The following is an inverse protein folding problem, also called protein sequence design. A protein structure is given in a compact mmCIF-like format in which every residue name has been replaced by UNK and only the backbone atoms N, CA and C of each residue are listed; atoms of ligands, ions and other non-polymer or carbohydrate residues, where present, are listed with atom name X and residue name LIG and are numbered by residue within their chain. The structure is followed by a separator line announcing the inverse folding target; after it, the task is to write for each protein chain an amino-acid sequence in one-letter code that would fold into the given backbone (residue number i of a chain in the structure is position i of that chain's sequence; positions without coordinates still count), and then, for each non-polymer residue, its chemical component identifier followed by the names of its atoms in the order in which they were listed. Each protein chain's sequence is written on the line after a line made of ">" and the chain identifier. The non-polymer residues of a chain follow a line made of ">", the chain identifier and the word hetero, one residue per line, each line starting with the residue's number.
data_IF_808713373083
#
_entry.id   IF_808713373083
#
_cell.length_a   1.000
_cell.length_b   1.000
_cell.length_c   1.000
_cell.angle_alpha   90.00
_cell.angle_beta   90.00
_cell.angle_gamma   90.00
#
_symmetry.space_group_name_H-M   'P 1'
#
loop_
_entity.id
_entity.type
_entity.pdbx_description
1 polymer ?
#
# COMPACT_ATOMS: atom_id res chain seq x y z
N UNK A 1 12.28 21.03 -21.45
CA UNK A 1 12.00 20.50 -20.64
C UNK A 1 10.88 18.94 -21.03
N UNK A 2 11.08 18.26 -20.94
CA UNK A 2 10.18 17.08 -20.74
C UNK A 2 9.15 17.50 -19.71
N UNK A 3 8.08 16.98 -20.92
CA UNK A 3 6.35 17.54 -19.59
C UNK A 3 6.22 16.19 -19.03
N UNK A 4 6.11 16.53 -18.09
CA UNK A 4 5.46 15.55 -16.47
C UNK A 4 4.36 15.20 -17.13
N UNK A 5 3.78 15.22 -17.93
CA UNK A 5 2.45 14.78 -18.33
C UNK A 5 2.34 13.28 -19.45
N UNK A 6 3.95 13.33 -19.98
CA UNK A 6 4.12 12.04 -20.52
C UNK A 6 5.19 11.23 -20.05
N UNK A 7 5.33 10.85 -18.78
CA UNK A 7 5.71 9.91 -18.00
C UNK A 7 4.87 8.80 -17.71
N UNK A 8 5.64 7.44 -18.44
CA UNK A 8 5.11 6.50 -17.75
C UNK A 8 4.94 6.26 -16.43
N UNK A 9 5.54 7.49 -15.66
CA UNK A 9 5.45 6.85 -13.83
C UNK A 9 4.26 7.43 -13.15
N UNK A 10 3.68 6.51 -12.51
CA UNK A 10 2.35 7.23 -11.76
C UNK A 10 3.39 7.72 -10.41
N UNK A 11 2.90 8.98 -9.72
CA UNK A 11 3.36 9.68 -8.99
C UNK A 11 2.36 9.31 -7.82
N UNK A 12 2.73 8.78 -6.74
CA UNK A 12 1.66 8.33 -5.42
C UNK A 12 2.23 9.38 -4.46
N UNK A 13 1.34 10.19 -3.65
CA UNK A 13 1.41 10.86 -2.35
C UNK A 13 1.53 10.15 -1.11
N UNK A 14 1.80 10.37 -0.08
CA UNK A 14 2.13 9.66 1.23
C UNK A 14 1.50 10.60 2.08
N UNK A 15 0.32 10.29 2.90
CA UNK A 15 -0.69 11.20 3.84
C UNK A 15 -1.35 10.29 4.99
N UNK A 16 -1.77 11.08 5.46
CA UNK A 16 -2.92 11.08 6.30
C UNK A 16 -3.90 12.06 6.81
N UNK A 17 -3.65 13.31 6.77
CA UNK A 17 -4.41 14.57 7.12
C UNK A 17 -5.49 14.52 5.54
N UNK A 18 -6.55 14.80 5.88
CA UNK A 18 -7.75 15.21 4.48
C UNK A 18 -7.55 15.86 4.14
N UNK A 19 -7.42 17.17 4.48
CA UNK A 19 -7.40 18.55 3.97
C UNK A 19 -6.12 18.64 3.02
N UNK A 20 -4.70 17.81 3.37
CA UNK A 20 -3.75 17.60 2.33
C UNK A 20 -4.28 16.90 1.41
N UNK A 21 -4.82 15.61 1.54
CA UNK A 21 -5.11 14.68 0.36
C UNK A 21 -6.18 15.30 -0.73
N UNK A 22 -6.76 16.14 -0.11
CA UNK A 22 -8.31 16.81 -0.42
C UNK A 22 -7.21 17.79 -2.02
N UNK A 23 -6.19 18.92 -1.00
CA UNK A 23 -5.24 19.46 -2.26
C UNK A 23 -4.47 18.49 -3.32
N UNK A 24 -4.09 17.69 -2.91
CA UNK A 24 -2.89 16.83 -4.24
C UNK A 24 -3.97 15.91 -4.65
N UNK A 25 -5.45 15.61 -4.14
CA UNK A 25 -6.27 15.07 -5.31
C UNK A 25 -6.81 15.75 -6.25
N UNK A 26 -6.35 17.13 -6.50
CA UNK A 26 -6.42 17.99 -7.16
C UNK A 26 -5.48 18.45 -7.78
N UNK A 27 -4.27 17.68 -7.88
CA UNK A 27 -3.05 17.53 -8.44
C UNK A 27 -3.03 16.54 -9.85
N UNK A 28 -2.79 17.17 -11.18
CA UNK A 28 -2.87 16.54 -11.94
C UNK A 28 -1.76 15.41 -12.45
N UNK A 29 -0.78 15.53 -11.40
CA UNK A 29 0.52 14.87 -11.46
C UNK A 29 0.21 13.69 -10.42
N UNK A 30 -0.93 13.68 -9.38
CA UNK A 30 -0.85 13.01 -8.32
C UNK A 30 -1.89 11.54 -8.96
N UNK A 31 -1.22 10.29 -9.09
CA UNK A 31 -1.65 9.28 -9.64
C UNK A 31 -3.11 7.91 -8.40
N UNK A 32 -2.63 8.65 -7.30
CA UNK A 32 -3.10 7.56 -5.98
C UNK A 32 -2.21 8.09 -5.09
N UNK A 33 -3.02 7.21 -3.63
CA UNK A 33 -2.46 7.32 -2.61
C UNK A 33 -1.74 6.40 -1.57
N UNK A 34 -1.00 6.42 -0.61
CA UNK A 34 -0.50 5.69 0.48
C UNK A 34 -1.03 5.85 2.11
N UNK A 35 -1.05 5.38 2.79
CA UNK A 35 -1.53 5.44 4.37
C UNK A 35 -0.62 4.89 4.74
N UNK A 36 -0.31 5.43 6.11
CA UNK A 36 0.52 4.44 7.30
C UNK A 36 0.13 4.61 8.16
N UNK A 37 -0.28 3.47 9.03
CA UNK A 37 -0.92 3.59 10.49
C UNK A 37 0.18 4.29 11.32
N UNK A 38 1.40 4.93 11.44
CA UNK A 38 2.02 6.10 12.26
C UNK A 38 2.05 7.47 11.98
N UNK A 39 1.33 7.68 11.08
CA UNK A 39 1.20 9.12 10.70
C UNK A 39 -0.15 9.41 11.06
N UNK A 40 -1.20 8.12 10.54
CA UNK A 40 -2.23 8.17 11.33
C UNK A 40 -2.67 8.52 12.97
N UNK A 41 -2.08 7.59 13.30
CA UNK A 41 -1.61 7.90 14.76
C UNK A 41 -1.09 9.16 15.27
N UNK A 42 -0.28 9.74 14.44
CA UNK A 42 0.03 11.56 14.97
C UNK A 42 -0.98 12.16 14.83
N UNK A 43 -1.80 11.66 13.57
CA UNK A 43 -2.83 13.11 13.35
C UNK A 43 -4.21 12.61 13.94
N UNK A 44 -3.82 11.60 15.20
CA UNK A 44 -4.87 11.26 16.24
C UNK A 44 -6.01 10.99 15.66
N UNK A 45 -6.46 10.25 14.47
CA UNK A 45 -6.98 9.26 13.93
C UNK A 45 -7.54 7.81 14.84
N UNK A 46 -8.66 7.83 15.76
CA UNK A 46 -9.04 6.48 16.57
C UNK A 46 -9.73 6.16 15.84
N UNK A 47 -10.49 6.20 14.50
CA UNK A 47 -11.55 5.29 13.69
C UNK A 47 -10.65 5.23 12.65
N UNK A 48 -9.87 4.22 11.99
CA UNK A 48 -9.14 3.95 10.82
C UNK A 48 -10.38 3.39 9.59
N UNK A 49 -11.66 2.96 10.02
CA UNK A 49 -12.39 2.90 8.85
C UNK A 49 -13.19 3.82 8.53
N UNK A 50 -13.33 4.65 9.54
CA UNK A 50 -14.02 6.34 9.00
C UNK A 50 -13.42 7.50 8.05
N UNK A 51 -11.55 7.55 8.58
CA UNK A 51 -10.98 7.96 7.76
C UNK A 51 -10.83 7.43 6.53
N UNK A 52 -10.65 5.88 6.59
CA UNK A 52 -10.48 5.25 5.42
C UNK A 52 -12.01 5.43 4.10
N UNK A 53 -12.47 5.58 4.67
CA UNK A 53 -14.17 5.96 4.26
C UNK A 53 -14.29 7.38 3.61
N UNK A 54 -13.47 7.96 4.69
CA UNK A 54 -13.47 9.77 4.17
C UNK A 54 -12.36 10.17 2.92
N UNK A 55 -11.65 9.57 2.93
CA UNK A 55 -10.41 9.34 2.21
C UNK A 55 -11.12 8.55 1.08
N UNK A 56 -12.06 8.26 0.82
CA UNK A 56 -11.97 7.26 -0.51
C UNK A 56 -13.24 7.94 -1.47
N UNK A 57 -13.83 8.72 -0.69
CA UNK A 57 -14.69 10.22 -1.09
C UNK A 57 -13.91 11.26 -1.70
N UNK A 58 -12.76 11.50 -1.23
CA UNK A 58 -11.96 12.72 -1.08
C UNK A 58 -11.13 12.48 -2.76
N UNK A 59 -10.89 11.35 -2.71
CA UNK A 59 -9.86 10.72 -3.79
C UNK A 59 -10.26 10.47 -4.77
N UNK A 60 -11.70 10.46 -5.12
CA UNK A 60 -12.31 9.96 -6.34
C UNK A 60 -12.41 8.97 -7.45
N UNK A 61 -12.01 7.69 -6.91
CA UNK A 61 -11.51 6.64 -7.50
C UNK A 61 -10.19 6.31 -7.45
N UNK A 62 -8.98 7.20 -7.18
CA UNK A 62 -7.72 7.34 -7.44
C UNK A 62 -6.97 6.07 -6.34
N UNK A 63 -6.52 5.15 -6.76
CA UNK A 63 -5.82 4.10 -6.37
C UNK A 63 -5.78 4.51 -4.49
N UNK A 64 -6.01 3.83 -3.70
CA UNK A 64 -5.13 4.00 -2.46
C UNK A 64 -4.57 2.81 -1.45
N UNK A 65 -3.73 2.68 -0.74
CA UNK A 65 -2.73 1.69 -0.24
C UNK A 65 -3.17 1.96 1.46
N UNK A 66 -4.18 1.18 2.21
CA UNK A 66 -4.52 1.00 3.85
C UNK A 66 -3.65 0.04 3.99
N UNK A 67 -3.26 -0.56 5.18
CA UNK A 67 -2.53 -0.80 5.86
C UNK A 67 -3.17 -1.99 7.16
N UNK A 68 -3.13 -3.28 6.49
CA UNK A 68 -2.96 -4.06 8.33
C UNK A 68 -2.48 -3.34 9.30
N UNK A 69 -3.58 -3.95 10.82
CA UNK A 69 -2.46 -4.02 12.29
C UNK A 69 -2.61 -4.71 12.72
N UNK A 70 -2.56 -5.90 12.19
CA UNK A 70 -2.22 -7.27 13.01
C UNK A 70 -0.78 -7.97 12.38
N UNK A 71 -0.38 -8.81 13.83
CA UNK A 71 0.51 -9.55 13.77
C UNK A 71 0.73 -11.00 13.11
N UNK A 72 -0.63 -11.71 13.56
CA UNK A 72 -0.85 -12.86 12.76
C UNK A 72 -0.93 -12.81 11.57
N UNK A 73 -1.24 -14.20 10.96
CA UNK A 73 -1.50 -14.29 9.01
C UNK A 73 -2.97 -14.16 8.79
N UNK A 74 -3.65 -14.96 9.86
CA UNK A 74 -4.89 -15.38 9.93
C UNK A 74 -6.02 -14.10 10.49
N UNK A 75 -5.27 -12.78 11.51
CA UNK A 75 -5.88 -12.28 11.67
C UNK A 75 -5.88 -10.84 10.71
N UNK A 76 -5.05 -11.08 9.94
CA UNK A 76 -3.80 -10.04 8.80
C UNK A 76 -5.24 -10.30 7.48
N UNK A 77 -5.42 -11.60 7.28
CA UNK A 77 -5.78 -12.37 6.28
C UNK A 77 -7.30 -11.53 6.99
N UNK A 78 -7.76 -11.52 7.91
CA UNK A 78 -9.60 -11.17 7.98
C UNK A 78 -9.39 -9.45 7.84
N UNK A 79 -8.58 -8.85 8.11
CA UNK A 79 -8.58 -7.30 8.09
C UNK A 79 -8.37 -7.17 6.54
N UNK A 80 -7.26 -7.82 5.89
CA UNK A 80 -7.15 -7.36 4.25
C UNK A 80 -8.64 -7.33 3.87
N UNK A 81 -9.10 -8.76 3.94
CA UNK A 81 -10.40 -8.94 3.12
C UNK A 81 -11.55 -7.60 3.91
N UNK A 82 -11.47 -7.40 4.84
CA UNK A 82 -12.58 -6.04 5.12
C UNK A 82 -11.88 -5.14 4.67
N UNK A 83 -10.34 -4.58 4.64
CA UNK A 83 -10.08 -2.99 3.77
C UNK A 83 -10.26 -3.20 2.19
N UNK A 84 -10.06 -4.67 1.74
CA UNK A 84 -10.49 -5.07 0.53
C UNK A 84 -12.02 -4.34 -0.18
N UNK A 85 -12.95 -4.73 0.89
CA UNK A 85 -14.24 -4.42 0.65
C UNK A 85 -14.45 -2.94 0.63
N UNK A 86 -13.80 -2.03 0.86
CA UNK A 86 -14.14 -0.95 0.72
C UNK A 86 -14.06 -0.04 -0.62
N UNK A 87 -13.72 -0.38 -1.39
CA UNK A 87 -13.69 -0.12 -2.86
C UNK A 87 -12.53 -0.77 -3.40
N UNK A 88 -13.10 -0.75 -5.24
CA UNK A 88 -11.68 -1.49 -6.25
C UNK A 88 -10.81 -0.86 -6.66
N UNK A 89 -10.67 0.13 -5.95
CA UNK A 89 -9.99 1.09 -6.14
C UNK A 89 -8.34 1.39 -4.69
N UNK A 90 -8.97 0.02 -4.10
CA UNK A 90 -8.23 0.48 -2.57
C UNK A 90 -7.30 -1.14 -2.56
N UNK A 91 -5.96 -0.91 -2.37
CA UNK A 91 -4.89 -1.72 -2.42
C UNK A 91 -4.47 -1.80 -0.60
N UNK A 92 -4.44 -3.18 -0.54
CA UNK A 92 -4.79 -4.02 0.98
C UNK A 92 -2.83 -3.55 1.04
N UNK A 93 -2.31 -3.11 2.14
CA UNK A 93 -0.97 -3.20 2.09
C UNK A 93 -0.65 -3.79 2.96
N UNK A 94 0.22 -4.70 3.15
CA UNK A 94 1.12 -6.04 3.77
C UNK A 94 2.41 -6.04 3.84
N UNK A 95 2.94 -6.16 4.88
CA UNK A 95 4.57 -6.15 5.06
C UNK A 95 5.00 -7.46 4.91
N UNK A 96 5.90 -7.59 4.15
CA UNK A 96 6.89 -9.06 3.65
C UNK A 96 6.88 -9.89 4.93
N UNK A 97 7.05 -9.25 6.07
CA UNK A 97 7.11 -10.21 7.12
C UNK A 97 6.38 -10.08 8.65
N UNK A 98 6.32 -10.97 9.32
CA UNK A 98 5.62 -10.43 10.82
C UNK A 98 6.43 -9.49 11.29
N UNK A 99 6.48 -9.09 12.74
CA UNK A 99 7.00 -8.75 13.68
C UNK A 99 7.81 -9.61 13.99
N UNK A 100 7.96 -10.84 13.71
CA UNK A 100 8.94 -12.04 14.29
C UNK A 100 9.56 -12.38 13.04
N UNK A 101 9.62 -12.11 11.83
CA UNK A 101 10.51 -12.10 10.77
C UNK A 101 9.97 -13.43 10.10
N UNK A 102 8.45 -14.02 10.67
CA UNK A 102 7.64 -14.78 9.35
C UNK A 102 7.66 -14.03 8.02
N UNK A 103 7.81 -14.93 6.73
CA UNK A 103 7.56 -14.43 5.54
C UNK A 103 5.87 -14.22 5.42
N UNK A 104 5.49 -12.78 4.93
CA UNK A 104 3.95 -12.86 4.48
C UNK A 104 3.95 -13.82 2.80
N UNK A 105 4.53 -14.17 2.42
CA UNK A 105 4.52 -14.66 1.21
C UNK A 105 3.14 -15.66 0.52
N UNK A 106 3.02 -16.72 1.59
CA UNK A 106 1.81 -17.64 1.62
C UNK A 106 0.80 -16.84 1.87
N UNK A 107 0.56 -15.96 2.53
CA UNK A 107 -0.23 -14.71 2.81
C UNK A 107 -0.89 -14.06 1.30
N UNK A 108 0.10 -13.07 0.86
CA UNK A 108 0.02 -12.72 -0.21
C UNK A 108 -0.26 -13.79 -1.88
N UNK A 109 0.06 -14.73 -1.94
CA UNK A 109 -0.46 -15.41 -2.78
C UNK A 109 -2.19 -15.60 -2.39
N UNK A 110 -2.73 -16.09 -1.34
CA UNK A 110 -3.65 -16.31 -1.07
C UNK A 110 -4.61 -15.39 -1.55
N UNK A 111 -4.57 -14.08 -0.79
CA UNK A 111 -5.26 -12.81 -1.05
C UNK A 111 -4.90 -12.41 -2.82
N UNK A 112 -4.05 -12.32 -3.47
CA UNK A 112 -4.16 -12.26 -4.76
C UNK A 112 -5.02 -13.26 -5.22
N UNK A 113 -5.17 -14.51 -5.15
CA UNK A 113 -6.32 -15.27 -5.65
C UNK A 113 -7.47 -15.06 -5.40
N UNK A 114 -7.84 -14.54 -4.48
CA UNK A 114 -8.97 -13.99 -4.28
C UNK A 114 -9.12 -12.69 -4.54
N UNK A 115 -8.72 -12.13 -5.67
CA UNK A 115 -8.72 -10.82 -6.75
C UNK A 115 -8.50 -9.83 -5.41
N UNK A 116 -7.66 -9.75 -3.71
CA UNK A 116 -7.28 -8.81 -3.86
C UNK A 116 -6.54 -8.00 -4.00
N UNK A 117 -6.42 -6.46 -4.10
CA UNK A 117 -5.38 -5.96 -4.70
C UNK A 117 -4.16 -5.81 -3.71
N UNK A 118 -2.81 -5.96 -3.76
CA UNK A 118 -2.10 -6.14 -2.63
C UNK A 118 -1.04 -5.18 -3.02
N UNK A 119 -0.13 -3.88 -1.82
CA UNK A 119 0.90 -3.96 -2.34
C UNK A 119 1.58 -4.25 -0.87
N UNK A 120 2.43 -4.66 -1.02
CA UNK A 120 3.52 -5.53 -0.94
C UNK A 120 4.82 -5.00 -0.53
N UNK A 121 5.23 -5.00 1.25
CA UNK A 121 5.78 -3.19 1.57
C UNK A 121 6.62 -3.89 2.50
N UNK A 122 8.06 -3.23 3.12
CA UNK A 122 8.86 -3.27 3.64
C UNK A 122 10.11 -4.08 3.04
N UNK A 123 9.95 -3.99 2.05
CA UNK A 123 10.40 -5.27 0.98
C UNK A 123 12.16 -4.31 1.19
N UNK A 124 13.21 -4.90 0.93
CA UNK A 124 14.36 -4.95 1.23
C UNK A 124 15.61 -5.31 0.18
N UNK A 125 15.26 -6.88 -0.13
CA UNK A 125 16.13 -7.48 -1.13
C UNK A 125 15.34 -7.95 -2.34
N UNK A 126 15.99 -8.24 -3.55
CA UNK A 126 15.84 -8.94 -5.01
C UNK A 126 15.02 -10.64 -4.47
N UNK A 127 14.89 -11.23 -3.66
CA UNK A 127 14.99 -12.05 -2.92
C UNK A 127 13.10 -12.39 -2.44
N UNK A 128 13.02 -11.16 -1.81
CA UNK A 128 11.92 -10.93 -1.44
C UNK A 128 10.88 -10.49 -2.57
N UNK A 129 11.41 -9.11 -3.44
CA UNK A 129 10.73 -9.17 -5.21
C UNK A 129 10.19 -10.20 -5.21
N UNK A 130 11.47 -11.12 -5.57
CA UNK A 130 11.40 -12.44 -6.49
C UNK A 130 10.21 -13.24 -5.97
N UNK A 131 10.35 -14.17 -4.75
CA UNK A 131 9.06 -14.25 -4.17
C UNK A 131 7.88 -14.10 -4.21
N UNK A 132 7.70 -12.63 -3.98
CA UNK A 132 6.31 -11.90 -4.16
C UNK A 132 5.79 -12.07 -5.70
N UNK A 133 6.85 -11.60 -6.53
CA UNK A 133 6.32 -11.78 -7.89
C UNK A 133 5.76 -12.99 -8.73
N UNK A 134 6.74 -14.00 -8.00
CA UNK A 134 5.92 -15.25 -8.47
C UNK A 134 4.53 -15.70 -8.08
N UNK A 135 4.39 -15.32 -6.95
CA UNK A 135 2.83 -15.75 -6.13
C UNK A 135 2.18 -15.06 -6.43
N UNK A 136 2.25 -13.63 -6.64
CA UNK A 136 0.72 -12.82 -7.56
C UNK A 136 0.03 -13.53 -8.86
N UNK A 137 -1.44 -13.58 -8.61
CA UNK A 137 -1.87 -13.70 -9.22
C UNK A 137 -1.88 -12.69 -10.71
N UNK A 138 -2.28 -13.23 -12.07
CA UNK A 138 -2.01 -12.22 -13.19
C UNK A 138 -2.74 -11.54 -13.21
N UNK A 139 -3.96 -11.64 -12.83
CA UNK A 139 -4.96 -11.45 -13.14
C UNK A 139 -5.63 -9.93 -12.31
N UNK A 140 -4.33 -10.20 -10.81
CA UNK A 140 -5.11 -9.40 -9.78
C UNK A 140 -4.34 -7.92 -9.81
N UNK A 141 -4.57 -7.06 -10.02
CA UNK A 141 -3.74 -5.80 -9.79
C UNK A 141 -2.80 -5.73 -8.11
N UNK A 142 -0.99 -5.36 -8.53
CA UNK A 142 -0.68 -5.42 -7.08
C UNK A 142 0.42 -4.76 -7.78
N UNK A 143 1.18 -4.03 -6.12
CA UNK A 143 2.17 -3.02 -5.68
C UNK A 143 3.25 -4.11 -5.01
N UNK A 144 4.52 -3.89 -5.56
CA UNK A 144 5.68 -4.25 -4.80
C UNK A 144 6.42 -2.93 -4.19
N UNK A 145 6.15 -2.75 -2.64
CA UNK A 145 7.07 -1.52 -2.44
C UNK A 145 8.50 -1.72 -1.98
N UNK A 146 9.22 -1.37 -2.80
CA UNK A 146 10.72 -1.57 -1.87
C UNK A 146 11.15 -0.11 -1.74
N UNK A 147 11.48 -0.39 0.09
CA UNK A 147 12.59 0.87 0.69
C UNK A 147 13.88 0.80 0.23
N UNK A 148 13.73 1.64 -0.62
CA UNK A 148 15.28 1.89 -1.52
C UNK A 148 15.84 2.96 -0.47
N UNK A 149 15.39 3.62 0.01
CA UNK A 149 16.18 4.75 1.17
C UNK A 149 16.21 4.02 2.57
N UNK A 150 16.16 3.15 2.92
CA UNK A 150 16.50 2.08 3.85
C UNK A 150 17.38 1.44 3.21
N UNK A 151 17.65 0.82 2.52
CA UNK A 151 18.52 0.06 1.84
C UNK A 151 20.14 1.31 1.56
N UNK A 152 19.99 1.94 1.45
CA UNK A 152 20.29 3.49 1.22
C UNK A 152 21.05 3.94 2.21
N UNK A 153 20.51 3.64 3.15
CA UNK A 153 20.93 4.33 5.06
C UNK A 153 22.25 3.47 5.26
N UNK A 154 21.76 2.28 4.56
CA UNK A 154 23.11 1.13 5.18
C UNK A 154 24.37 0.95 4.03
N UNK A 155 24.21 1.87 3.25
CA UNK A 155 25.47 2.28 2.21
C UNK A 155 25.68 1.51 1.20
N UNK A 156 24.41 0.86 0.53
CA UNK A 156 23.72 0.11 -0.34
C UNK A 156 23.33 0.84 -1.12
N UNK A 157 23.99 0.22 -2.91
CA UNK A 157 22.63 1.02 -3.82
C UNK A 157 21.57 -0.30 -3.80
N UNK A 158 20.11 0.84 -3.74
CA UNK A 158 18.90 -0.41 -3.49
C UNK A 158 18.70 -1.00 -4.90
#
# INVERSE_FOLDING_TARGET
>A
MTRTDSLNVKIFADGADLDGIRELARNPLIKGFTTNPTLMRKDGISDYAAFAKDMLDVIDGAPVSFEVFADEFDEMEAQALEIASWGDNVYVKIPITNTRGDPSVPLVERLSAQKVQVNVTAMMTLDQVRHVAEVLHEETPAVVSVFAGRVADTGIDP
#
